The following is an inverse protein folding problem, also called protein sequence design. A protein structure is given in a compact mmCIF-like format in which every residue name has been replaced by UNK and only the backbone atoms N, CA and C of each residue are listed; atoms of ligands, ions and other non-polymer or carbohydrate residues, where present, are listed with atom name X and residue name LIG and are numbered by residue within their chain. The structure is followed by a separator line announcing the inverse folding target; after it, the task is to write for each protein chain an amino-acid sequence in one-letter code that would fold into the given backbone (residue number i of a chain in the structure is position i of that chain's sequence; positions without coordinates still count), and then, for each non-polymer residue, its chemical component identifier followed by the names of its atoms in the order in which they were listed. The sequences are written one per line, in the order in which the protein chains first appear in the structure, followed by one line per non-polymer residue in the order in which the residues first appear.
data_IF_814342903348
#
_entry.id   IF_814342903348
#
_cell.length_a   1.000
_cell.length_b   1.000
_cell.length_c   1.000
_cell.angle_alpha   90.00
_cell.angle_beta   90.00
_cell.angle_gamma   90.00
#
_symmetry.space_group_name_H-M   'P 1'
#
loop_
_entity.id
_entity.type
_entity.pdbx_description
1 polymer ?
#
# COMPACT_ATOMS: atom_id res chain seq x y z
N UNK A 1 -17.52 0.35 17.89
CA UNK A 1 -16.64 -0.58 18.21
C UNK A 1 -15.31 -0.16 17.74
N UNK A 2 -14.50 0.59 17.67
CA UNK A 2 -13.97 1.27 17.41
C UNK A 2 -12.02 0.55 17.19
N UNK A 3 -12.33 -0.76 16.69
CA UNK A 3 -10.52 -1.34 16.72
C UNK A 3 -11.13 -1.47 15.00
N UNK A 4 -9.52 -1.09 14.61
CA UNK A 4 -9.28 -0.99 13.04
C UNK A 4 -9.83 -2.59 12.44
N UNK A 5 -10.42 -3.20 13.17
CA UNK A 5 -10.27 -4.72 12.05
C UNK A 5 -12.20 -4.82 11.97
N UNK A 6 -12.70 -3.97 12.58
CA UNK A 6 -14.29 -3.45 11.93
C UNK A 6 -14.49 -2.86 10.70
N UNK A 7 -12.96 -2.38 10.45
CA UNK A 7 -12.84 -0.99 9.43
C UNK A 7 -11.86 -1.69 8.53
N UNK A 8 -11.42 -3.18 8.09
CA UNK A 8 -11.03 -3.43 6.95
C UNK A 8 -12.31 -4.51 5.97
N UNK A 9 -12.70 -3.74 5.03
CA UNK A 9 -13.76 -4.30 4.16
C UNK A 9 -13.16 -5.82 4.19
N UNK A 10 -14.09 -6.61 4.62
CA UNK A 10 -13.80 -8.15 4.87
C UNK A 10 -12.98 -8.77 3.84
N UNK A 11 -11.85 -9.25 4.02
CA UNK A 11 -10.42 -9.96 3.21
C UNK A 11 -11.45 -10.81 2.71
N UNK A 12 -10.96 -11.37 1.62
CA UNK A 12 -11.47 -12.37 1.21
C UNK A 12 -10.19 -13.77 1.52
N UNK A 13 -10.75 -15.03 1.56
CA UNK A 13 -9.67 -16.17 1.70
C UNK A 13 -8.65 -15.88 0.71
N UNK A 14 -7.64 -16.24 1.08
CA UNK A 14 -6.65 -16.41 0.33
C UNK A 14 -5.72 -15.46 -0.41
N UNK A 15 -6.34 -14.12 0.48
CA UNK A 15 -5.66 -13.17 -0.40
C UNK A 15 -4.44 -12.62 1.01
N UNK A 16 -3.18 -12.22 0.01
CA UNK A 16 -1.79 -11.77 0.53
C UNK A 16 -2.04 -10.49 0.97
N UNK A 17 -1.63 -9.87 1.78
CA UNK A 17 -0.99 -8.84 1.91
C UNK A 17 0.68 -8.93 2.72
N UNK A 18 0.74 -8.13 1.31
CA UNK A 18 2.59 -7.85 2.21
C UNK A 18 2.36 -6.07 2.45
N UNK A 19 2.62 -5.90 3.82
CA UNK A 19 3.33 -4.53 4.78
C UNK A 19 4.42 -3.92 4.29
N UNK A 20 4.40 -3.22 3.70
CA UNK A 20 6.12 -2.55 3.30
C UNK A 20 6.17 -1.07 4.58
N UNK A 21 6.55 -1.16 5.40
CA UNK A 21 7.11 0.26 6.17
C UNK A 21 7.81 0.93 5.83
N UNK A 22 7.36 2.38 6.09
CA UNK A 22 8.55 3.14 5.85
C UNK A 22 8.72 4.15 6.76
N UNK A 23 10.38 5.04 6.89
CA UNK A 23 11.19 5.89 7.25
C UNK A 23 11.77 6.56 6.87
N UNK A 24 12.62 7.01 6.90
CA UNK A 24 13.54 7.77 6.04
C UNK A 24 14.60 6.35 5.14
N UNK A 25 13.81 5.08 4.96
CA UNK A 25 13.96 4.62 4.01
C UNK A 25 13.12 3.17 4.12
N UNK A 26 13.02 2.33 3.84
CA UNK A 26 12.17 1.48 4.14
C UNK A 26 12.84 0.61 5.33
N UNK A 27 11.97 -0.08 6.50
CA UNK A 27 12.20 -0.24 7.71
C UNK A 27 11.92 -1.89 7.32
N UNK A 28 10.33 -2.32 7.54
CA UNK A 28 10.32 -3.64 7.45
C UNK A 28 9.28 -4.17 6.26
N UNK A 29 9.05 -5.38 5.84
CA UNK A 29 8.26 -6.44 4.93
C UNK A 29 7.77 -7.54 5.54
N UNK A 30 6.83 -7.20 5.49
CA UNK A 30 6.08 -9.00 6.17
C UNK A 30 4.95 -9.26 5.06
N UNK A 31 4.80 -10.31 5.11
CA UNK A 31 3.72 -10.83 4.04
C UNK A 31 2.67 -11.86 5.08
N UNK A 32 1.21 -11.34 5.04
CA UNK A 32 0.25 -12.17 5.62
C UNK A 32 -0.27 -12.81 4.67
N UNK A 33 -0.74 -14.24 4.42
CA UNK A 33 -1.61 -14.88 4.08
C UNK A 33 -2.71 -15.02 4.95
N UNK A 34 -3.96 -14.47 4.40
CA UNK A 34 -5.35 -14.85 5.08
C UNK A 34 -5.56 -15.86 4.91
N UNK A 35 -5.76 -16.97 5.53
CA UNK A 35 -6.19 -17.99 5.19
C UNK A 35 -7.79 -18.16 5.81
N UNK A 36 -7.65 -17.73 7.40
CA UNK A 36 -9.02 -17.19 7.84
C UNK A 36 -9.38 -15.77 7.88
N UNK A 37 -10.71 -15.48 7.24
CA UNK A 37 -11.30 -13.95 7.02
C UNK A 37 -11.95 -13.97 8.26
N UNK A 38 -11.81 -14.48 9.09
CA UNK A 38 -12.71 -14.17 10.84
C UNK A 38 -11.81 -13.13 11.34
N UNK A 39 -12.38 -12.28 11.70
CA UNK A 39 -11.70 -10.90 12.14
C UNK A 39 -11.13 -11.62 13.86
N UNK A 40 -11.34 -12.70 14.42
CA UNK A 40 -10.57 -13.03 15.03
C UNK A 40 -9.83 -14.37 14.73
N UNK A 41 -9.26 -14.54 13.45
CA UNK A 41 -8.65 -15.87 12.84
C UNK A 41 -6.93 -15.33 13.18
N UNK A 42 -6.01 -16.19 13.65
CA UNK A 42 -4.59 -15.96 13.84
C UNK A 42 -4.15 -14.84 12.83
N UNK A 43 -4.18 -14.72 11.53
CA UNK A 43 -3.10 -14.21 10.55
C UNK A 43 -3.83 -12.76 10.64
N UNK A 44 -4.78 -12.30 11.25
CA UNK A 44 -5.28 -11.17 11.33
C UNK A 44 -5.53 -10.58 12.88
N UNK A 45 -4.91 -11.20 13.71
CA UNK A 45 -4.53 -10.92 14.69
C UNK A 45 -2.80 -10.72 14.82
N UNK A 46 -2.01 -11.80 13.88
CA UNK A 46 -0.52 -11.35 14.03
C UNK A 46 -0.52 -9.81 12.92
N UNK A 47 -1.38 -9.63 12.09
CA UNK A 47 -1.29 -8.43 11.40
C UNK A 47 -1.75 -7.09 12.02
N UNK A 48 -2.40 -7.14 13.37
CA UNK A 48 -3.02 -6.31 14.58
C UNK A 48 -1.71 -5.95 14.77
N UNK A 49 -1.12 -7.28 15.80
CA UNK A 49 -0.11 -6.93 16.62
C UNK A 49 0.91 -5.98 15.53
N UNK A 50 1.51 -6.23 14.50
CA UNK A 50 2.06 -6.01 13.47
C UNK A 50 2.08 -4.36 13.37
N UNK A 51 1.07 -4.29 13.23
CA UNK A 51 0.39 -2.63 13.14
C UNK A 51 0.63 -1.68 14.71
N UNK A 52 0.43 -2.12 15.54
CA UNK A 52 0.23 -1.84 17.01
C UNK A 52 1.56 -2.29 17.86
N UNK A 53 3.23 -2.48 16.97
CA UNK A 53 4.22 -2.52 17.14
C UNK A 53 4.96 -1.37 16.49
N UNK A 54 4.33 -0.77 15.65
CA UNK A 54 4.87 0.33 14.67
C UNK A 54 5.23 1.47 15.40
N UNK A 55 6.09 2.19 15.33
CA UNK A 55 6.73 3.41 16.11
C UNK A 55 6.94 4.49 14.81
N UNK A 56 6.31 5.48 15.25
CA UNK A 56 6.35 6.81 13.86
C UNK A 56 7.86 6.88 14.59
N UNK A 57 8.56 7.39 13.33
CA UNK A 57 10.50 8.29 13.51
C UNK A 57 11.01 8.05 12.31
N UNK A 58 11.97 9.01 11.94
CA UNK A 58 12.53 8.98 10.63
C UNK A 58 11.69 10.42 9.86
N UNK A 59 12.17 10.41 8.83
CA UNK A 59 11.47 11.18 7.60
C UNK A 59 10.59 9.87 7.11
N UNK A 60 10.25 10.73 5.72
CA UNK A 60 9.27 10.04 4.75
C UNK A 60 10.55 9.91 3.37
N UNK A 61 10.40 8.29 3.15
CA UNK A 61 11.08 7.64 1.77
C UNK A 61 9.57 7.38 0.86
N UNK A 62 8.57 7.76 0.59
CA UNK A 62 7.51 7.02 0.18
C UNK A 62 7.47 6.63 -0.90
N UNK A 63 8.69 7.12 -2.05
CA UNK A 63 8.73 6.61 -3.61
C UNK A 63 10.16 5.48 -3.31
N UNK A 64 10.64 5.46 -2.25
CA UNK A 64 11.62 4.38 -2.09
C UNK A 64 10.92 3.23 -2.04
N UNK A 65 10.06 3.49 -1.14
CA UNK A 65 8.99 2.32 -0.68
C UNK A 65 7.95 1.65 -1.80
N UNK A 66 7.61 2.84 -2.17
CA UNK A 66 6.44 2.15 -3.38
C UNK A 66 7.61 1.48 -4.87
N UNK A 67 8.83 1.61 -5.00
CA UNK A 67 9.50 1.27 -5.56
C UNK A 67 9.62 -0.59 -5.15
N UNK A 68 9.81 -0.41 -3.82
CA UNK A 68 10.81 -1.54 -3.21
C UNK A 68 8.91 -2.55 -3.52
N UNK A 69 7.75 -1.99 -3.05
CA UNK A 69 6.60 -2.57 -3.04
C UNK A 69 6.16 -3.30 -4.70
N UNK A 70 6.75 -2.19 -6.11
CA UNK A 70 6.88 -2.76 -6.90
C UNK A 70 7.23 -3.25 -7.48
N UNK A 71 8.76 -3.93 -6.84
CA UNK A 71 9.48 -4.94 -7.10
C UNK A 71 8.84 -6.66 -6.36
N UNK A 72 8.38 -6.49 -5.44
CA UNK A 72 7.90 -7.20 -4.68
C UNK A 72 6.67 -7.56 -5.52
N UNK A 73 5.73 -6.84 -5.60
CA UNK A 73 4.61 -7.31 -6.75
C UNK A 73 4.79 -7.74 -8.34
N UNK A 74 5.94 -7.70 -8.61
CA UNK A 74 6.34 -7.68 -9.80
C UNK A 74 7.04 -9.23 -9.94
N UNK A 75 7.66 -9.40 -9.00
CA UNK A 75 8.13 -11.00 -8.78
C UNK A 75 6.87 -11.72 -8.12
N UNK A 76 6.00 -11.40 -7.63
CA UNK A 76 4.67 -12.45 -6.78
C UNK A 76 3.77 -12.22 -8.48
N UNK A 77 4.04 -11.55 -8.80
CA UNK A 77 3.18 -11.55 -10.18
C UNK A 77 3.37 -12.55 -11.31
N UNK A 78 4.78 -12.57 -11.23
CA UNK A 78 5.56 -13.60 -11.87
C UNK A 78 4.93 -15.12 -11.30
N UNK A 79 5.02 -15.61 -10.40
CA UNK A 79 4.99 -16.95 -10.10
C UNK A 79 3.41 -17.08 -10.08
N UNK A 80 2.69 -16.04 -9.97
CA UNK A 80 0.97 -16.30 -9.98
C UNK A 80 0.32 -14.90 -10.90
N UNK A 81 0.12 -15.33 -12.14
CA UNK A 81 -0.02 -14.53 -13.01
C UNK A 81 -1.52 -14.15 -12.97
N UNK A 82 -2.49 -15.29 -12.36
CA UNK A 82 -3.70 -15.15 -12.29
C UNK A 82 -4.07 -14.48 -11.28
N UNK A 83 -3.57 -14.17 -10.56
CA UNK A 83 -4.30 -12.99 -9.13
C UNK A 83 -3.73 -11.64 -9.76
N UNK A 84 -4.90 -11.19 -8.74
CA UNK A 84 -4.86 -9.29 -9.01
C UNK A 84 -3.68 -8.85 -8.03
N UNK A 85 -3.23 -7.95 -8.83
CA UNK A 85 -2.02 -7.23 -7.67
C UNK A 85 -2.12 -5.61 -7.89
N UNK A 86 -2.45 -4.63 -6.66
CA UNK A 86 -2.38 -3.82 -6.60
C UNK A 86 -2.10 -3.36 -4.89
N UNK A 87 -1.29 -1.79 -5.26
CA UNK A 87 -0.48 -1.51 -4.11
C UNK A 87 -1.18 -0.03 -3.78
N UNK A 88 -1.31 -0.15 -2.71
CA UNK A 88 -2.24 1.07 -1.46
C UNK A 88 -0.75 1.66 -0.47
N UNK A 89 -0.52 3.45 -1.29
CA UNK A 89 0.68 3.71 -0.45
C UNK A 89 -0.34 5.05 0.52
N UNK A 90 -0.12 5.00 1.82
CA UNK A 90 -0.22 6.06 3.01
C UNK A 90 0.62 6.46 3.05
N UNK A 91 0.70 7.64 3.69
CA UNK A 91 1.56 8.57 4.00
C UNK A 91 0.81 9.84 4.27
N UNK A 92 1.43 10.34 5.65
CA UNK A 92 0.79 11.33 6.10
C UNK A 92 1.62 13.14 6.23
N UNK A 93 2.78 12.60 5.46
CA UNK A 93 4.06 13.82 4.53
C UNK A 93 4.45 13.21 3.59
N UNK A 94 4.92 14.99 3.52
CA UNK A 94 6.34 14.99 1.85
C UNK A 94 7.04 14.18 1.80
N UNK A 95 7.44 13.49 0.94
CA UNK A 95 8.72 13.10 0.59
C UNK A 95 10.10 13.97 0.91
N UNK A 96 10.66 12.86 2.31
CA UNK A 96 11.85 14.01 2.67
C UNK A 96 13.40 13.01 2.72
N UNK A 97 13.12 11.74 1.96
CA UNK A 97 14.27 10.99 2.20
C UNK A 97 14.29 10.05 0.75
N UNK A 98 15.69 9.67 0.57
CA UNK A 98 15.43 8.29 -0.12
C UNK A 98 14.99 8.89 -1.82
N UNK A 99 14.40 8.59 -2.24
CA UNK A 99 14.31 8.33 -3.70
C UNK A 99 13.15 9.24 -4.21
N UNK A 100 13.14 10.37 -5.18
CA UNK A 100 12.39 11.60 -5.60
C UNK A 100 11.48 11.07 -6.23
N UNK A 101 10.47 11.77 -7.14
CA UNK A 101 9.34 11.33 -7.87
C UNK A 101 10.44 10.94 -9.30
N UNK A 102 11.14 11.92 -10.00
CA UNK A 102 11.55 12.11 -11.50
C UNK A 102 12.38 10.53 -11.19
N UNK A 103 12.91 10.31 -10.49
CA UNK A 103 13.63 8.88 -10.11
C UNK A 103 12.57 7.24 -10.43
N UNK A 104 11.55 7.85 -9.53
CA UNK A 104 10.34 6.42 -9.41
C UNK A 104 9.49 6.59 -10.60
N UNK A 105 9.73 7.88 -11.40
CA UNK A 105 8.99 7.86 -12.75
C UNK A 105 9.65 6.97 -13.82
N UNK A 106 11.17 7.50 -13.80
CA UNK A 106 12.14 6.79 -14.44
C UNK A 106 12.09 5.08 -14.16
N UNK A 107 11.65 4.53 -13.08
CA UNK A 107 12.04 3.20 -12.64
C UNK A 107 10.95 2.71 -13.25
N UNK A 108 9.57 2.85 -13.01
CA UNK A 108 8.55 2.89 -13.44
C UNK A 108 8.61 2.11 -14.75
N UNK A 109 8.73 3.56 -15.29
CA UNK A 109 8.56 3.20 -16.90
C UNK A 109 9.38 2.11 -17.62
N UNK A 110 10.77 1.47 -16.95
CA UNK A 110 10.97 0.63 -17.20
C UNK A 110 10.82 -0.79 -16.35
N UNK A 111 9.57 -0.68 -16.21
CA UNK A 111 8.97 -2.10 -15.76
C UNK A 111 8.63 -2.80 -16.66
N UNK A 112 7.89 -4.44 -16.75
CA UNK A 112 7.27 -4.78 -17.76
C UNK A 112 5.89 -4.38 -17.90
N UNK A 113 5.17 -4.62 -19.02
CA UNK A 113 4.07 -4.14 -19.25
C UNK A 113 2.94 -4.54 -17.99
N UNK A 114 3.16 -6.16 -17.72
CA UNK A 114 2.60 -6.39 -16.76
C UNK A 114 2.74 -6.25 -15.38
N UNK A 115 3.98 -5.43 -15.15
CA UNK A 115 3.99 -4.86 -13.85
C UNK A 115 3.48 -3.04 -13.96
N UNK A 116 3.41 -2.65 -15.19
CA UNK A 116 2.92 -1.13 -14.94
C UNK A 116 1.56 -1.33 -15.13
N UNK A 117 0.76 -2.60 -15.42
CA UNK A 117 -0.80 -2.66 -15.08
C UNK A 117 -1.19 -2.63 -13.50
N UNK A 118 -0.12 -2.82 -12.74
CA UNK A 118 -0.08 -3.22 -11.34
C UNK A 118 -0.61 -1.23 -10.31
N UNK A 119 -1.68 -1.39 -10.09
CA UNK A 119 -2.53 0.25 -10.07
C UNK A 119 -1.93 0.46 -8.33
N UNK A 120 -1.33 1.36 -8.56
CA UNK A 120 -1.25 2.65 -7.37
C UNK A 120 -2.25 3.17 -6.15
N UNK A 121 -3.01 2.85 -5.18
CA UNK A 121 -4.11 3.81 -5.11
C UNK A 121 -3.10 4.91 -3.98
N UNK A 122 -3.27 5.78 -3.92
CA UNK A 122 -2.99 6.89 -2.90
C UNK A 122 -4.01 7.06 -1.36
N UNK A 123 -3.20 6.74 -0.32
CA UNK A 123 -4.21 7.59 0.83
C UNK A 123 -3.63 8.70 1.38
N UNK A 124 -4.01 9.77 1.29
CA UNK A 124 -3.38 10.87 1.90
C UNK A 124 -4.14 10.90 3.57
N UNK A 125 -2.83 11.14 4.22
CA UNK A 125 -3.32 11.64 5.52
C UNK A 125 -2.64 12.91 6.10
N UNK A 126 -3.00 13.87 7.04
CA UNK A 126 -2.27 14.77 7.42
C UNK A 126 -1.66 15.90 6.59
N UNK A 127 -0.23 16.22 6.00
CA UNK A 127 -0.02 17.23 5.63
C UNK A 127 1.03 16.85 4.18
N UNK A 128 0.64 15.47 3.91
CA UNK A 128 1.16 15.17 2.62
C UNK A 128 0.73 16.02 1.04
N UNK A 129 1.77 15.83 0.05
CA UNK A 129 1.76 16.64 -0.77
C UNK A 129 0.69 16.06 -1.74
N UNK A 130 -0.44 16.79 -1.82
CA UNK A 130 -1.51 16.59 -2.75
C UNK A 130 -1.19 16.60 -3.78
N UNK A 131 -0.54 16.78 -4.40
CA UNK A 131 0.12 16.71 -5.94
C UNK A 131 0.60 15.95 -6.11
N UNK A 132 1.86 16.03 -5.27
CA UNK A 132 2.62 14.40 -5.65
C UNK A 132 2.03 13.25 -5.58
N UNK A 133 1.34 13.22 -4.49
CA UNK A 133 -0.21 11.83 -3.93
C UNK A 133 -1.02 11.41 -5.29
N UNK A 134 -1.48 12.60 -5.79
CA UNK A 134 -2.27 12.72 -6.81
C UNK A 134 -1.56 12.26 -8.06
N UNK A 135 -0.15 12.51 -8.70
CA UNK A 135 0.92 12.77 -9.71
C UNK A 135 0.83 11.15 -9.87
N UNK A 136 1.15 10.29 -8.58
CA UNK A 136 1.59 8.95 -8.22
C UNK A 136 0.39 8.11 -9.09
N UNK A 137 -0.65 8.33 -8.46
CA UNK A 137 -2.02 7.47 -9.09
C UNK A 137 -2.28 8.01 -10.24
N UNK A 138 -2.29 8.92 -10.96
CA UNK A 138 -2.54 8.73 -12.42
C UNK A 138 -1.80 7.99 -13.38
N UNK A 139 -0.02 8.24 -12.65
CA UNK A 139 0.95 7.64 -13.30
C UNK A 139 0.59 6.09 -13.40
N UNK A 140 0.08 5.64 -12.62
CA UNK A 140 -0.06 3.74 -11.97
C UNK A 140 -1.99 3.98 -12.68
N UNK A 141 -2.77 4.94 -12.86
CA UNK A 141 -3.73 4.22 -13.42
C UNK A 141 -4.80 3.65 -12.31
N UNK A 142 -4.45 4.35 -10.99
CA UNK A 142 -5.24 4.28 -9.42
C UNK A 142 -5.40 5.53 -9.31
N UNK A 143 -5.71 5.85 -7.84
CA UNK A 143 -6.78 6.97 -7.46
C UNK A 143 -6.25 6.84 -6.52
N UNK A 144 -6.18 8.61 -6.01
CA UNK A 144 -5.72 9.48 -4.87
C UNK A 144 -7.41 9.28 -3.77
N UNK A 145 -7.11 8.97 -2.60
CA UNK A 145 -8.34 9.20 -2.01
C UNK A 145 -7.67 10.04 -0.41
N UNK A 146 -8.41 10.99 -0.08
CA UNK A 146 -8.48 11.62 1.46
C UNK A 146 -8.67 11.04 2.62
N UNK A 147 -7.69 10.33 3.15
CA UNK A 147 -8.00 9.81 4.49
C UNK A 147 -8.57 10.20 5.49
N UNK A 148 -8.30 11.87 5.39
CA UNK A 148 -8.64 12.41 6.72
C UNK A 148 -10.35 12.55 6.33
N UNK A 149 -11.32 12.43 5.24
CA UNK A 149 -12.13 12.79 4.95
C UNK A 149 -12.83 11.55 5.10
N UNK A 150 -12.40 10.56 4.70
CA UNK A 150 -12.75 9.12 4.24
C UNK A 150 -12.50 8.37 4.96
N UNK A 151 -13.44 7.52 5.68
CA UNK A 151 -12.68 6.31 6.48
C UNK A 151 -11.99 5.09 5.56
N UNK A 152 -10.66 4.49 6.00
CA UNK A 152 -10.47 3.61 5.49
C UNK A 152 -10.92 2.39 5.33
N UNK A 153 -12.57 1.77 5.83
CA UNK A 153 -13.04 0.83 5.57
C UNK A 153 -13.57 1.28 3.96
N UNK A 154 -13.99 2.33 4.31
CA UNK A 154 -14.89 3.09 2.78
C UNK A 154 -13.85 2.68 1.65
N UNK A 155 -12.65 3.44 1.96
CA UNK A 155 -11.48 3.35 0.81
C UNK A 155 -11.24 2.10 0.38
N UNK A 156 -10.82 1.12 1.57
CA UNK A 156 -10.22 -0.39 1.36
C UNK A 156 -11.35 -0.86 0.20
N UNK A 157 -13.08 -0.33 0.30
CA UNK A 157 -13.92 -1.12 -0.12
C UNK A 157 -13.99 -0.05 -1.43
N UNK A 158 -13.71 0.81 -1.74
CA UNK A 158 -13.47 1.66 -2.69
C UNK A 158 -12.16 0.64 -4.16
N UNK A 159 -11.68 0.67 -3.56
CA UNK A 159 -10.12 -0.30 -4.06
C UNK A 159 -10.77 -1.45 -4.60
N UNK A 160 -11.04 -2.12 -3.84
CA UNK A 160 -12.03 -3.82 -4.16
C UNK A 160 -12.74 -3.60 -5.43
N UNK A 161 -13.39 -2.49 -5.41
CA UNK A 161 -14.09 -2.59 -6.82
C UNK A 161 -13.89 -2.25 -7.83
N UNK A 162 -12.45 -1.56 -8.02
CA UNK A 162 -11.67 -1.94 -9.11
C UNK A 162 -10.89 -3.34 -9.52
N UNK A 163 -10.66 -4.59 -8.54
CA UNK A 163 -10.43 -5.54 -8.93
C UNK A 163 -11.78 -6.52 -9.29
#
# INVERSE_FOLDING_TARGET
DESLTGRFARFRSREIITLVTFSSGVQQVELFQIDDVSSQGATMAEVRSFVDDLRAGGGTAMYTALKEAYELAAEAQQQDPNRLYSIVLMSDGENTDGMGASSFESFYGRLSEDAQSIRTFTVLFGDADENAMQALADLTNGRMFDGTSESLSFIFKQIRGYQ
#
